data_IF_534056292678
#
_entry.id   IF_534056292678
#
_cell.length_a   1.000
_cell.length_b   1.000
_cell.length_c   1.000
_cell.angle_alpha   90.00
_cell.angle_beta   90.00
_cell.angle_gamma   90.00
#
_symmetry.space_group_name_H-M   'P 1'
#
loop_
_entity.id
_entity.type
_entity.pdbx_description
1 polymer ?
#
# COMPACT_ATOMS: atom_id res chain seq x y z
N UNK A 1 -29.15 -40.22 70.87
CA UNK A 1 -28.13 -40.07 70.00
C UNK A 1 -28.07 -39.25 69.21
N UNK A 2 -27.34 -38.16 69.12
CA UNK A 2 -27.65 -37.32 68.09
C UNK A 2 -28.07 -37.02 66.73
N UNK A 3 -28.12 -36.04 65.90
CA UNK A 3 -28.36 -35.38 65.04
C UNK A 3 -29.57 -34.46 64.29
N UNK A 4 -29.79 -33.36 64.71
CA UNK A 4 -29.76 -32.11 63.61
C UNK A 4 -30.60 -32.40 62.29
N UNK A 5 -31.95 -31.88 61.54
CA UNK A 5 -32.31 -31.66 60.43
C UNK A 5 -31.62 -30.47 59.95
N UNK A 6 -31.46 -29.81 58.88
CA UNK A 6 -30.94 -28.53 59.00
C UNK A 6 -31.48 -28.22 57.49
N UNK A 7 -32.57 -26.93 56.93
CA UNK A 7 -32.77 -26.53 55.71
C UNK A 7 -31.73 -26.36 54.75
N UNK A 8 -32.11 -26.32 52.83
CA UNK A 8 -31.61 -25.35 51.97
C UNK A 8 -32.98 -25.72 50.67
N UNK A 9 -34.09 -24.57 51.00
CA UNK A 9 -34.43 -23.56 49.94
C UNK A 9 -33.37 -23.91 48.82
N UNK A 10 -34.45 -24.49 47.85
CA UNK A 10 -34.62 -24.31 46.21
C UNK A 10 -34.41 -23.01 45.52
N UNK A 11 -33.21 -22.70 44.98
CA UNK A 11 -32.96 -21.24 44.01
C UNK A 11 -33.39 -21.78 42.54
N UNK A 12 -33.91 -20.93 41.72
CA UNK A 12 -34.52 -20.93 40.57
C UNK A 12 -33.01 -20.41 39.59
N UNK A 13 -32.64 -20.69 38.93
CA UNK A 13 -31.82 -19.95 37.89
C UNK A 13 -32.19 -20.09 36.09
N UNK A 14 -32.06 -18.67 36.29
CA UNK A 14 -32.40 -18.04 34.95
C UNK A 14 -31.09 -18.26 34.03
N UNK A 15 -31.71 -18.35 32.73
CA UNK A 15 -30.78 -19.23 31.93
C UNK A 15 -30.34 -18.02 30.55
N UNK A 16 -29.40 -17.25 31.06
CA UNK A 16 -28.45 -16.58 29.74
C UNK A 16 -28.31 -17.09 28.47
N UNK A 17 -29.13 -17.04 27.19
CA UNK A 17 -29.09 -17.48 25.99
C UNK A 17 -27.86 -16.53 25.11
N UNK A 18 -26.18 -17.22 25.62
CA UNK A 18 -25.41 -16.60 24.81
C UNK A 18 -25.36 -16.98 22.91
N UNK A 19 -25.61 -15.83 22.75
CA UNK A 19 -25.80 -15.79 20.99
C UNK A 19 -23.77 -15.92 20.85
N UNK A 20 -23.69 -17.21 20.69
CA UNK A 20 -22.37 -17.12 19.13
C UNK A 20 -22.02 -16.72 18.36
N UNK A 21 -21.65 -15.53 18.33
CA UNK A 21 -20.91 -15.41 16.62
C UNK A 21 -19.84 -16.15 16.76
N UNK A 22 -20.29 -16.38 15.19
CA UNK A 22 -19.77 -17.65 14.38
C UNK A 22 -18.53 -16.32 13.90
N UNK A 23 -17.62 -16.06 14.14
CA UNK A 23 -16.60 -16.02 13.48
C UNK A 23 -16.00 -16.74 12.54
N UNK A 24 -16.46 -16.38 11.25
CA UNK A 24 -15.93 -17.10 9.87
C UNK A 24 -14.50 -16.55 10.29
N UNK A 25 -13.65 -17.53 10.13
CA UNK A 25 -12.16 -17.55 10.18
C UNK A 25 -11.62 -17.61 8.43
N UNK A 26 -11.86 -16.05 8.13
CA UNK A 26 -10.79 -16.27 6.88
C UNK A 26 -9.26 -16.42 7.67
N UNK A 27 -9.15 -17.51 6.54
CA UNK A 27 -7.76 -18.10 6.55
C UNK A 27 -6.72 -17.44 5.48
N UNK A 28 -6.38 -16.12 6.37
CA UNK A 28 -5.32 -15.61 5.44
C UNK A 28 -4.36 -16.83 6.02
N UNK A 29 -3.34 -16.94 4.89
CA UNK A 29 -2.04 -18.41 4.60
C UNK A 29 -1.70 -16.94 4.81
N UNK A 30 -1.04 -16.64 5.87
CA UNK A 30 0.38 -15.53 6.04
C UNK A 30 1.87 -17.02 5.62
N UNK A 31 1.65 -17.10 4.33
CA UNK A 31 2.94 -17.97 4.37
C UNK A 31 4.15 -17.02 5.13
N UNK A 32 4.63 -17.60 5.85
CA UNK A 32 5.94 -17.34 6.53
C UNK A 32 7.00 -17.86 5.07
N UNK A 33 7.62 -16.57 4.72
CA UNK A 33 8.74 -16.78 3.83
C UNK A 33 9.44 -17.95 4.49
N UNK A 34 10.08 -18.80 3.74
CA UNK A 34 10.95 -20.42 4.43
C UNK A 34 12.54 -19.07 4.25
N UNK A 35 12.65 -19.62 5.63
CA UNK A 35 14.00 -18.58 6.48
C UNK A 35 14.80 -19.29 5.78
N UNK A 36 16.10 -19.00 5.06
CA UNK A 36 17.05 -19.81 4.13
C UNK A 36 17.81 -20.17 5.51
N UNK A 37 18.63 -21.59 4.94
CA UNK A 37 19.75 -21.88 5.60
C UNK A 37 20.73 -21.03 5.90
N UNK A 38 21.16 -20.33 6.93
CA UNK A 38 21.96 -19.07 7.27
C UNK A 38 23.69 -18.92 6.61
N UNK A 39 23.64 -18.09 5.66
CA UNK A 39 24.85 -17.64 5.70
C UNK A 39 24.95 -15.89 6.23
N UNK A 40 25.58 -16.18 7.55
CA UNK A 40 25.13 -14.70 8.41
C UNK A 40 26.63 -13.42 7.24
N UNK A 41 25.88 -12.66 7.05
CA UNK A 41 26.65 -11.32 6.44
C UNK A 41 27.32 -10.32 7.66
N UNK A 42 28.39 -10.72 8.06
CA UNK A 42 28.82 -9.89 9.22
C UNK A 42 30.11 -8.63 8.81
N UNK A 43 30.10 -8.59 7.06
CA UNK A 43 30.55 -7.26 6.46
C UNK A 43 29.98 -6.07 6.63
N UNK A 44 30.11 -5.05 7.20
CA UNK A 44 29.08 -3.94 7.62
C UNK A 44 28.87 -2.83 6.00
N UNK A 45 30.26 -3.28 5.27
CA UNK A 45 30.48 -2.68 3.77
C UNK A 45 29.58 -3.63 2.95
N UNK A 46 28.35 -3.06 2.11
CA UNK A 46 27.57 -4.15 1.06
C UNK A 46 28.01 -3.85 -0.31
N UNK A 47 28.02 -4.46 -1.54
CA UNK A 47 28.38 -4.14 -2.57
C UNK A 47 28.38 -5.53 -3.29
N UNK A 48 28.35 -5.36 -4.73
CA UNK A 48 28.54 -6.70 -5.81
C UNK A 48 27.02 -8.30 -5.16
N UNK A 49 27.48 -9.42 -5.77
CA UNK A 49 26.93 -9.98 -5.47
C UNK A 49 26.37 -10.82 -3.96
N UNK A 50 25.12 -10.46 -3.60
CA UNK A 50 25.43 -10.83 -1.95
C UNK A 50 24.03 -11.64 -1.65
N UNK A 51 24.24 -12.80 -0.87
CA UNK A 51 23.34 -13.54 -0.40
C UNK A 51 23.26 -14.01 0.64
N UNK A 52 22.39 -14.42 1.43
CA UNK A 52 22.54 -14.70 3.01
C UNK A 52 21.80 -13.95 3.51
N UNK A 53 22.34 -13.99 5.25
CA UNK A 53 21.22 -13.04 6.31
C UNK A 53 22.01 -11.71 6.76
N UNK A 54 21.54 -10.59 6.28
CA UNK A 54 21.93 -9.39 6.89
C UNK A 54 21.29 -9.54 8.76
N UNK A 55 21.83 -9.20 9.54
CA UNK A 55 21.74 -9.46 10.81
C UNK A 55 21.50 -8.78 11.81
N UNK A 56 20.48 -8.53 12.71
CA UNK A 56 20.45 -7.82 13.84
C UNK A 56 21.26 -7.41 14.56
N UNK A 57 22.20 -8.48 15.14
CA UNK A 57 23.15 -8.50 15.68
C UNK A 57 24.16 -7.07 15.16
N UNK A 58 24.35 -7.14 14.48
CA UNK A 58 25.45 -6.14 13.52
C UNK A 58 24.59 -4.50 13.51
N UNK A 59 23.26 -4.51 13.16
CA UNK A 59 23.01 -3.18 13.32
C UNK A 59 22.84 -2.43 12.01
N UNK A 60 23.80 -2.04 11.56
CA UNK A 60 24.07 -0.71 10.56
C UNK A 60 24.99 -1.53 9.23
N UNK A 61 24.10 -1.20 8.27
CA UNK A 61 25.30 -1.72 7.30
C UNK A 61 25.45 -0.50 6.15
N UNK A 62 26.23 -0.35 5.52
CA UNK A 62 26.64 0.78 4.80
C UNK A 62 26.75 0.48 3.05
N UNK A 63 25.68 0.10 2.20
CA UNK A 63 25.51 -0.02 0.65
C UNK A 63 26.49 1.00 -0.03
N UNK A 64 27.85 0.49 -0.54
CA UNK A 64 28.34 1.69 -1.33
C UNK A 64 28.82 1.65 -2.59
N UNK A 65 27.86 0.05 -3.40
CA UNK A 65 27.78 -0.22 -4.62
C UNK A 65 27.09 -1.07 -4.56
N UNK A 66 26.14 -1.31 -5.85
CA UNK A 66 25.26 -1.97 -6.31
C UNK A 66 25.04 -3.73 -5.61
N UNK A 67 24.13 -3.77 -4.95
CA UNK A 67 23.98 -4.88 -4.20
C UNK A 67 23.27 -6.03 -5.78
N UNK A 68 23.86 -7.24 -5.70
CA UNK A 68 23.02 -8.31 -6.39
C UNK A 68 22.39 -9.52 -6.36
N UNK A 69 21.66 -9.97 -6.28
CA UNK A 69 21.02 -11.17 -5.42
C UNK A 69 20.34 -12.08 -6.97
N UNK A 70 21.31 -12.53 -7.03
CA UNK A 70 21.24 -13.83 -8.10
C UNK A 70 19.60 -14.92 -7.86
N UNK A 71 19.59 -15.25 -8.94
CA UNK A 71 18.61 -16.53 -9.50
C UNK A 71 19.28 -17.35 -8.73
N UNK A 72 17.77 -18.07 -7.57
CA UNK A 72 17.84 -18.87 -7.21
C UNK A 72 18.90 -18.68 -6.01
N UNK A 73 19.27 -17.25 -5.58
CA UNK A 73 19.65 -17.05 -3.97
C UNK A 73 19.32 -16.46 -3.27
N UNK A 74 18.97 -16.48 -2.18
CA UNK A 74 18.64 -15.23 -1.17
C UNK A 74 19.15 -14.19 -0.52
N UNK A 75 18.39 -13.31 -0.14
CA UNK A 75 19.00 -11.95 0.71
C UNK A 75 17.91 -11.81 1.61
N UNK A 76 17.86 -12.14 3.22
CA UNK A 76 17.20 -12.20 4.11
C UNK A 76 17.68 -11.07 4.88
N UNK A 77 16.52 -10.05 5.37
CA UNK A 77 17.46 -9.03 5.95
C UNK A 77 16.59 -9.11 7.79
N UNK A 78 17.28 -9.62 8.06
CA UNK A 78 16.21 -9.33 9.78
C UNK A 78 15.89 -8.41 10.69
N UNK A 79 14.85 -8.05 11.47
CA UNK A 79 14.25 -7.11 12.35
C UNK A 79 15.53 -6.03 13.03
N UNK A 80 14.89 -4.84 12.94
CA UNK A 80 15.79 -3.84 13.58
C UNK A 80 17.37 -3.47 12.32
N UNK A 81 17.57 -4.01 11.38
CA UNK A 81 18.35 -3.68 10.61
C UNK A 81 18.36 -2.61 9.70
N UNK A 82 19.43 -1.41 9.89
CA UNK A 82 19.64 -0.08 9.46
C UNK A 82 20.28 -0.69 7.59
N UNK A 83 20.44 0.27 6.44
CA UNK A 83 21.24 0.29 5.45
C UNK A 83 20.98 1.56 5.17
N UNK A 84 22.39 1.95 5.27
CA UNK A 84 22.76 3.51 4.87
C UNK A 84 22.97 2.92 3.28
N UNK A 85 22.09 3.50 1.93
CA UNK A 85 23.07 3.53 0.42
C UNK A 85 23.31 4.40 0.10
N UNK A 86 24.46 4.38 -0.19
CA UNK A 86 25.44 5.32 -0.72
C UNK A 86 25.81 6.19 -2.65
N UNK A 87 26.30 6.64 -2.83
CA UNK A 87 26.39 6.49 -4.56
C UNK A 87 25.59 6.11 -5.20
N UNK A 88 24.25 6.66 -5.05
CA UNK A 88 22.70 6.36 -5.56
C UNK A 88 23.31 4.81 -6.33
N UNK A 89 23.37 3.93 -5.08
CA UNK A 89 23.83 2.40 -5.42
C UNK A 89 21.83 1.85 -5.57
N UNK A 90 22.09 0.85 -5.90
CA UNK A 90 20.68 0.27 -6.19
C UNK A 90 20.26 -1.61 -5.60
N UNK A 91 19.21 -2.11 -5.35
CA UNK A 91 19.67 -3.43 -5.14
C UNK A 91 18.79 -4.09 -6.35
N UNK A 92 19.73 -5.11 -7.44
CA UNK A 92 18.63 -6.12 -8.34
C UNK A 92 18.67 -7.10 -8.09
N UNK A 93 17.11 -7.66 -8.36
CA UNK A 93 16.92 -8.84 -7.86
C UNK A 93 16.74 -9.72 -8.54
N UNK A 94 17.51 -10.79 -8.97
CA UNK A 94 16.76 -11.79 -9.90
C UNK A 94 16.33 -12.98 -8.93
N UNK A 95 16.80 -13.45 -7.39
CA UNK A 95 16.54 -14.45 -7.07
C UNK A 95 15.52 -13.82 -6.08
N UNK A 96 15.41 -14.39 -4.78
CA UNK A 96 14.56 -13.80 -3.57
C UNK A 96 14.71 -12.73 -2.79
N UNK A 97 14.09 -11.48 -2.23
CA UNK A 97 14.14 -10.57 -1.36
C UNK A 97 13.01 -11.06 -0.52
N UNK A 98 13.72 -11.11 1.03
CA UNK A 98 13.05 -11.16 2.35
C UNK A 98 13.27 -10.00 2.75
N UNK A 99 12.50 -9.40 3.80
CA UNK A 99 12.88 -8.41 4.30
C UNK A 99 11.63 -8.51 6.03
N UNK A 100 12.26 -8.54 6.75
CA UNK A 100 11.51 -9.21 7.98
C UNK A 100 11.75 -8.55 8.91
N UNK A 101 11.05 -7.28 9.40
CA UNK A 101 10.84 -6.41 10.11
C UNK A 101 9.83 -6.64 11.11
N UNK A 102 9.47 -6.34 12.20
CA UNK A 102 8.52 -6.37 12.98
C UNK A 102 8.18 -4.80 13.49
N UNK A 103 7.08 -4.76 14.27
CA UNK A 103 6.41 -3.20 14.89
C UNK A 103 7.56 -2.84 15.90
N UNK A 104 7.96 -3.24 16.49
CA UNK A 104 8.92 -2.93 17.47
C UNK A 104 10.26 -2.81 17.01
N UNK A 105 10.77 -2.77 15.70
CA UNK A 105 11.85 -3.03 15.51
C UNK A 105 11.72 -3.19 13.61
N UNK A 106 11.42 -2.11 13.08
CA UNK A 106 11.39 -2.20 11.60
C UNK A 106 13.19 -2.29 11.23
N UNK A 107 12.83 -2.74 9.94
CA UNK A 107 13.96 -2.31 9.31
C UNK A 107 14.26 -1.08 8.64
N UNK A 108 15.24 -0.55 8.14
CA UNK A 108 15.50 0.87 7.33
C UNK A 108 16.28 0.57 5.91
N UNK A 109 16.07 1.08 4.94
CA UNK A 109 16.68 1.61 4.41
C UNK A 109 16.74 3.05 4.03
N UNK A 110 17.47 3.24 3.92
CA UNK A 110 18.07 5.13 3.92
C UNK A 110 19.11 5.52 3.32
N UNK A 111 19.27 6.34 3.16
CA UNK A 111 20.54 7.10 2.21
C UNK A 111 21.38 8.32 3.37
N UNK A 112 22.37 8.61 3.79
CA UNK A 112 23.11 9.57 4.69
C UNK A 112 22.69 10.81 4.45
N UNK A 113 22.09 11.28 3.21
CA UNK A 113 21.97 12.90 2.46
C UNK A 113 20.19 13.07 2.87
N UNK A 114 19.57 11.86 3.12
CA UNK A 114 17.88 12.44 3.94
C UNK A 114 17.32 12.89 2.56
N UNK A 115 17.82 12.89 1.54
CA UNK A 115 17.14 13.48 0.18
C UNK A 115 16.24 12.63 -1.25
N UNK A 116 15.63 12.84 -1.16
CA UNK A 116 15.00 12.03 -2.74
C UNK A 116 15.77 11.94 -3.65
N UNK A 117 15.83 10.47 -4.09
CA UNK A 117 16.39 10.18 -5.21
C UNK A 117 17.88 9.89 -5.13
N UNK A 118 18.19 10.00 -3.69
CA UNK A 118 20.11 10.01 -3.10
C UNK A 118 20.13 8.22 -3.78
N UNK A 119 19.40 7.03 -3.44
CA UNK A 119 19.78 5.80 -3.77
C UNK A 119 18.69 4.98 -4.79
N UNK A 120 18.86 3.96 -5.33
CA UNK A 120 18.36 3.77 -6.74
C UNK A 120 17.09 2.58 -6.07
N UNK A 121 16.72 2.54 -4.72
CA UNK A 121 15.36 1.31 -4.81
C UNK A 121 16.06 0.34 -4.97
N UNK A 122 14.76 -0.73 -5.40
CA UNK A 122 14.27 -1.69 -5.26
C UNK A 122 14.38 -2.10 -6.76
N UNK A 123 15.73 -2.80 -7.79
CA UNK A 123 15.06 -3.43 -9.16
C UNK A 123 15.06 -4.63 -9.23
N UNK A 124 13.62 -5.31 -8.96
CA UNK A 124 13.38 -6.79 -9.03
C UNK A 124 12.79 -6.78 -10.09
N UNK A 125 12.97 -6.76 -11.56
CA UNK A 125 12.94 -7.41 -13.23
C UNK A 125 12.80 -8.60 -12.65
N UNK A 126 13.32 -9.51 -12.46
CA UNK A 126 13.60 -10.81 -12.69
C UNK A 126 13.07 -11.67 -11.36
N UNK A 127 12.95 -10.73 -10.45
CA UNK A 127 12.65 -11.48 -8.98
C UNK A 127 11.63 -12.89 -9.26
N UNK A 128 11.94 -13.72 -8.24
CA UNK A 128 11.11 -15.15 -7.73
C UNK A 128 10.36 -14.63 -7.04
N UNK A 129 10.91 -14.04 -5.91
CA UNK A 129 10.06 -13.26 -5.40
C UNK A 129 10.42 -12.43 -4.26
N UNK A 130 9.21 -11.19 -3.95
CA UNK A 130 10.08 -10.14 -3.20
C UNK A 130 8.63 -10.36 -1.98
N UNK A 131 9.36 -10.21 -0.81
CA UNK A 131 8.64 -10.04 0.49
C UNK A 131 9.15 -8.91 1.51
N UNK A 132 8.38 -7.82 2.02
CA UNK A 132 8.93 -6.85 2.75
C UNK A 132 7.67 -6.80 3.73
N UNK A 133 8.24 -6.84 4.95
CA UNK A 133 6.85 -6.25 5.95
C UNK A 133 8.29 -5.46 7.24
N UNK A 134 7.15 -4.51 7.92
CA UNK A 134 8.17 -3.33 8.59
C UNK A 134 9.06 -2.96 8.49
N UNK A 135 8.81 -2.66 7.27
CA UNK A 135 10.52 -1.81 6.56
C UNK A 135 10.08 -0.34 6.33
N UNK A 136 10.90 0.98 6.51
CA UNK A 136 11.44 1.75 6.61
C UNK A 136 12.23 2.34 5.08
N UNK A 137 11.70 1.94 3.95
CA UNK A 137 12.22 2.71 3.01
C UNK A 137 11.96 4.16 1.95
N UNK A 138 13.17 4.88 2.64
CA UNK A 138 13.34 6.29 2.42
C UNK A 138 14.00 6.98 1.19
N UNK A 139 13.75 7.82 0.36
CA UNK A 139 14.35 8.49 -0.24
C UNK A 139 15.01 7.82 -1.28
N UNK A 140 14.49 6.67 -1.67
CA UNK A 140 14.67 6.21 -3.28
C UNK A 140 14.68 6.98 -4.30
N UNK A 141 14.57 6.16 -5.50
CA UNK A 141 14.66 6.85 -6.95
C UNK A 141 15.47 7.10 -8.33
N UNK A 142 16.82 7.16 -7.30
CA UNK A 142 18.06 7.92 -8.02
C UNK A 142 18.24 7.16 -9.58
N UNK A 143 19.00 8.35 -10.16
CA UNK A 143 18.95 8.10 -11.53
C UNK A 143 19.63 6.85 -12.12
N UNK A 144 19.33 5.98 -13.02
CA UNK A 144 19.37 4.99 -13.95
C UNK A 144 20.59 5.73 -14.50
N UNK A 145 21.48 5.00 -15.67
CA UNK A 145 22.55 5.09 -16.29
C UNK A 145 22.06 6.10 -17.52
N UNK A 146 20.89 6.09 -17.72
CA UNK A 146 20.16 6.95 -18.70
C UNK A 146 20.09 8.54 -18.44
N UNK A 147 20.33 8.44 -16.99
CA UNK A 147 19.66 10.03 -16.32
C UNK A 147 18.43 9.97 -15.83
N UNK A 148 17.68 8.77 -16.30
CA UNK A 148 16.22 9.33 -15.24
C UNK A 148 16.00 8.65 -14.35
N UNK A 149 14.74 9.00 -13.59
CA UNK A 149 14.90 8.37 -12.32
C UNK A 149 13.89 7.18 -12.11
N UNK A 150 14.11 6.52 -11.34
CA UNK A 150 14.06 4.56 -11.15
C UNK A 150 12.73 4.77 -9.99
N UNK A 151 12.02 3.77 -10.29
CA UNK A 151 10.83 3.44 -8.88
C UNK A 151 11.51 3.10 -8.15
N UNK A 152 10.96 3.05 -6.83
CA UNK A 152 11.54 2.81 -5.42
C UNK A 152 11.12 1.82 -5.38
N UNK A 153 10.32 0.71 -5.71
CA UNK A 153 10.46 -0.63 -6.00
C UNK A 153 9.95 -0.90 -7.03
N UNK A 154 10.63 -1.32 -8.14
CA UNK A 154 10.23 -2.27 -9.48
C UNK A 154 10.28 -3.24 -9.61
N UNK A 155 9.60 -3.91 -10.55
CA UNK A 155 9.25 -5.42 -10.52
C UNK A 155 8.60 -5.26 -12.13
N UNK A 156 9.38 -6.19 -13.08
CA UNK A 156 9.14 -6.27 -14.70
C UNK A 156 9.42 -7.57 -14.73
N UNK A 157 8.60 -8.24 -14.98
CA UNK A 157 9.31 -9.74 -15.34
C UNK A 157 10.05 -9.42 -16.71
N UNK A 158 10.80 -10.41 -16.75
CA UNK A 158 11.26 -10.59 -18.27
C UNK A 158 10.72 -11.63 -19.43
N UNK A 159 9.73 -12.32 -18.75
CA UNK A 159 8.91 -13.09 -19.31
C UNK A 159 7.44 -13.33 -19.02
N UNK A 160 6.77 -13.68 -19.94
CA UNK A 160 4.85 -13.42 -19.74
C UNK A 160 4.88 -14.82 -18.70
N UNK A 161 5.77 -16.14 -18.72
CA UNK A 161 6.14 -17.26 -18.04
C UNK A 161 6.18 -16.73 -16.66
N UNK A 162 6.91 -15.87 -16.59
CA UNK A 162 7.29 -15.74 -14.92
C UNK A 162 6.35 -14.74 -13.81
N UNK A 163 6.09 -15.90 -12.91
CA UNK A 163 5.62 -15.29 -11.83
C UNK A 163 6.04 -14.63 -10.31
N UNK A 164 5.52 -13.66 -10.33
CA UNK A 164 6.55 -13.02 -9.12
C UNK A 164 5.04 -12.75 -8.13
N UNK A 165 5.62 -13.40 -6.66
CA UNK A 165 4.61 -12.83 -5.81
C UNK A 165 5.46 -11.98 -4.83
N UNK A 166 4.60 -10.67 -5.06
CA UNK A 166 4.68 -9.46 -4.26
C UNK A 166 4.28 -9.03 -3.07
N UNK A 167 4.60 -8.99 -1.55
CA UNK A 167 3.96 -9.22 -0.35
C UNK A 167 4.65 -7.92 0.39
N UNK A 168 3.94 -6.82 0.07
CA UNK A 168 4.58 -5.37 0.62
C UNK A 168 3.59 -4.87 1.61
N UNK A 169 3.38 -5.34 3.24
CA UNK A 169 2.77 -5.26 4.25
C UNK A 169 3.52 -4.65 5.44
N UNK A 170 2.45 -3.36 5.93
CA UNK A 170 3.12 -2.92 7.33
C UNK A 170 4.26 -1.59 6.93
N UNK A 171 4.48 -1.44 6.38
CA UNK A 171 5.83 -0.53 5.72
C UNK A 171 5.76 0.63 4.91
N UNK A 172 6.46 1.59 5.57
CA UNK A 172 6.47 2.58 4.74
C UNK A 172 7.52 3.42 3.33
N UNK A 173 6.92 3.51 2.39
CA UNK A 173 7.30 4.16 1.43
C UNK A 173 7.78 5.70 1.61
N UNK A 174 8.54 6.51 1.92
CA UNK A 174 8.53 7.75 1.95
C UNK A 174 9.79 8.32 0.79
N UNK A 175 8.99 9.28 0.23
CA UNK A 175 9.68 10.21 -0.50
C UNK A 175 10.22 10.31 -1.96
N UNK A 176 10.33 9.21 -2.16
CA UNK A 176 10.50 8.59 -3.64
C UNK A 176 10.90 9.49 -4.73
N UNK A 177 11.38 9.33 -5.54
CA UNK A 177 11.67 10.67 -6.91
C UNK A 177 10.51 10.23 -8.56
N UNK A 178 10.28 8.97 -8.40
CA UNK A 178 9.17 8.47 -9.16
C UNK A 178 7.96 7.42 -8.31
N UNK A 179 7.80 6.51 -9.05
CA UNK A 179 7.14 5.25 -8.95
C UNK A 179 7.18 5.11 -7.64
N UNK A 180 6.20 4.72 -6.69
CA UNK A 180 6.49 3.49 -5.02
C UNK A 180 6.30 2.19 -5.25
N UNK A 181 5.96 2.00 -6.20
CA UNK A 181 5.33 0.84 -6.11
C UNK A 181 5.24 0.44 -7.67
N UNK A 182 6.18 0.05 -8.52
CA UNK A 182 5.94 0.07 -9.99
C UNK A 182 5.94 -1.62 -10.48
N UNK A 183 5.17 -2.33 -10.82
CA UNK A 183 4.74 -3.12 -11.57
C UNK A 183 4.07 -3.82 -12.86
N UNK A 184 5.24 -4.35 -13.63
CA UNK A 184 4.53 -4.57 -15.42
C UNK A 184 4.55 -5.95 -15.61
N UNK A 185 3.92 -6.50 -15.61
CA UNK A 185 3.74 -7.42 -16.46
C UNK A 185 1.80 -8.92 -15.75
N UNK A 186 2.67 -9.87 -16.67
CA UNK A 186 1.34 -10.84 -16.59
C UNK A 186 1.12 -11.55 -15.33
N UNK A 187 2.14 -11.90 -14.59
CA UNK A 187 2.36 -13.37 -13.60
C UNK A 187 2.83 -12.17 -12.21
N UNK A 188 2.54 -11.25 -12.58
CA UNK A 188 2.62 -10.29 -11.20
C UNK A 188 1.65 -10.50 -10.22
N UNK A 189 1.07 -11.20 -8.60
CA UNK A 189 0.55 -11.29 -8.10
C UNK A 189 0.63 -10.86 -6.43
N UNK A 190 0.17 -9.29 -6.37
CA UNK A 190 0.06 -8.47 -5.01
C UNK A 190 -0.37 -8.61 -3.81
N UNK A 191 -0.11 -8.33 -2.58
CA UNK A 191 -0.14 -8.29 -1.28
C UNK A 191 0.51 -6.66 -0.78
N UNK A 192 -0.36 -5.70 -1.38
CA UNK A 192 0.27 -4.43 -0.88
C UNK A 192 -0.40 -4.27 -0.08
N UNK A 193 -0.65 -4.33 1.39
CA UNK A 193 -1.42 -3.84 2.68
C UNK A 193 -1.24 -3.13 3.83
N UNK A 194 -1.63 -2.13 4.56
CA UNK A 194 -1.27 -1.64 5.74
C UNK A 194 0.04 -0.74 5.52
N UNK A 195 0.21 -0.53 4.45
CA UNK A 195 1.76 0.25 4.41
C UNK A 195 0.84 2.23 4.00
N UNK A 196 2.24 2.50 4.35
CA UNK A 196 2.23 4.33 4.89
C UNK A 196 2.86 4.80 3.37
N UNK A 197 2.17 5.36 2.44
CA UNK A 197 3.14 5.34 1.44
C UNK A 197 2.98 6.69 0.84
N UNK A 198 4.16 8.02 1.10
CA UNK A 198 3.90 9.55 1.41
C UNK A 198 4.64 9.91 0.44
N UNK A 199 4.53 11.01 -0.24
CA UNK A 199 5.38 12.02 -1.12
C UNK A 199 6.49 10.91 -1.99
N UNK A 200 5.71 10.32 -2.69
CA UNK A 200 6.53 9.57 -3.84
C UNK A 200 6.13 10.96 -5.04
N UNK A 201 7.34 10.25 -6.04
CA UNK A 201 7.42 11.22 -7.22
C UNK A 201 7.72 12.54 -7.21
N UNK A 202 8.40 13.36 -8.19
CA UNK A 202 8.70 14.81 -8.12
C UNK A 202 7.10 15.11 -8.88
N UNK A 203 7.80 15.63 -10.10
CA UNK A 203 6.64 16.43 -10.74
C UNK A 203 5.65 15.00 -11.50
N UNK A 204 6.04 13.90 -11.78
CA UNK A 204 5.41 12.61 -12.20
C UNK A 204 5.92 11.48 -11.54
N UNK A 205 5.04 10.56 -11.13
CA UNK A 205 4.91 9.12 -10.69
C UNK A 205 3.77 8.69 -9.64
N UNK A 206 3.41 7.36 -10.04
CA UNK A 206 2.36 7.30 -9.06
C UNK A 206 2.53 6.51 -8.22
N UNK A 207 2.14 6.11 -6.73
CA UNK A 207 2.22 5.73 -5.59
C UNK A 207 2.40 4.24 -5.69
N UNK A 208 1.13 3.47 -6.32
CA UNK A 208 0.95 2.51 -7.10
C UNK A 208 0.46 2.55 -8.03
N UNK A 209 1.52 1.71 -9.01
CA UNK A 209 1.11 1.54 -10.95
C UNK A 209 1.52 -0.03 -10.75
N UNK A 210 0.10 -0.17 -11.01
CA UNK A 210 -0.16 -1.59 -11.36
C UNK A 210 -0.25 -2.15 -12.63
N UNK A 211 0.33 -2.77 -13.13
CA UNK A 211 0.23 -2.79 -15.28
C UNK A 211 0.07 -4.28 -15.69
N UNK A 212 -0.14 -4.39 -16.71
CA UNK A 212 0.36 -5.73 -17.65
C UNK A 212 0.33 -6.77 -17.05
N UNK A 213 -1.42 -6.74 -16.38
CA UNK A 213 -1.35 -8.21 -15.58
C UNK A 213 -1.05 -8.41 -14.40
N UNK A 214 -1.13 -7.24 -13.69
CA UNK A 214 -0.87 -7.46 -11.85
C UNK A 214 -2.39 -7.87 -11.76
N UNK A 215 -2.56 -9.16 -10.60
CA UNK A 215 -3.48 -9.67 -9.96
C UNK A 215 -3.22 -9.26 -8.65
N UNK A 216 -4.33 -9.52 -7.52
CA UNK A 216 -3.98 -9.51 -5.96
C UNK A 216 -5.09 -8.05 -5.53
N UNK A 217 -4.33 -8.07 -4.35
CA UNK A 217 -5.26 -6.91 -3.01
C UNK A 217 -4.33 -5.92 -2.70
N UNK A 218 -4.60 -4.53 -2.98
CA UNK A 218 -3.97 -3.37 -2.68
C UNK A 218 -5.57 -3.04 -1.47
N UNK A 219 -4.93 -3.24 -0.23
CA UNK A 219 -5.86 -2.60 0.47
C UNK A 219 -5.13 -1.95 2.23
N UNK A 220 -6.03 -1.75 2.66
CA UNK A 220 -5.82 -1.01 3.87
C UNK A 220 -4.35 0.33 4.29
N UNK A 221 -3.83 0.77 2.90
CA UNK A 221 -2.95 1.76 3.31
C UNK A 221 -3.04 3.13 3.05
N UNK A 222 -2.51 3.92 3.70
CA UNK A 222 -2.47 4.79 3.46
C UNK A 222 -1.40 5.66 2.85
N UNK A 223 -2.47 6.25 1.45
CA UNK A 223 -1.52 7.14 0.52
C UNK A 223 -1.79 8.34 0.78
N UNK A 224 -0.19 9.21 0.54
CA UNK A 224 -0.81 10.76 0.51
C UNK A 224 0.33 11.79 -0.33
N UNK A 225 -0.54 12.93 -0.94
CA UNK A 225 0.85 13.92 -1.37
C UNK A 225 1.45 13.28 -2.71
N UNK A 226 1.00 12.21 -3.30
CA UNK A 226 1.47 11.08 -4.54
C UNK A 226 1.45 12.50 -5.46
N UNK A 227 2.67 12.61 -6.27
CA UNK A 227 3.04 13.26 -7.55
C UNK A 227 1.74 13.14 -8.37
N UNK A 228 1.44 12.11 -8.88
CA UNK A 228 0.65 11.41 -10.36
C UNK A 228 -0.55 10.47 -9.20
N UNK A 229 -0.72 9.44 -9.61
CA UNK A 229 -2.26 8.64 -9.47
C UNK A 229 -1.52 7.69 -8.06
N UNK A 230 -2.33 7.74 -7.10
CA UNK A 230 -2.15 7.03 -5.61
C UNK A 230 -2.03 5.64 -5.93
N UNK A 231 -3.20 5.31 -6.77
CA UNK A 231 -3.66 3.41 -7.17
C UNK A 231 -3.87 3.53 -8.64
N UNK A 232 -2.70 3.11 -10.03
CA UNK A 232 -3.22 2.76 -10.84
C UNK A 232 -3.59 1.49 -11.13
N UNK A 233 -4.68 0.82 -12.14
CA UNK A 233 -4.71 -0.01 -12.61
C UNK A 233 -4.69 0.30 -13.92
N UNK A 234 -3.79 -0.58 -15.06
CA UNK A 234 -3.66 -0.50 -16.41
C UNK A 234 -3.34 -1.78 -16.97
N UNK A 235 -3.55 -2.32 -17.85
CA UNK A 235 -3.36 -4.16 -18.33
C UNK A 235 -1.77 -3.09 -19.91
N UNK A 236 -2.96 -2.82 -21.17
CA UNK A 236 -2.28 -2.22 -21.92
C UNK A 236 -2.55 -2.34 -23.44
N UNK A 237 -2.45 -1.58 -23.98
CA UNK A 237 -3.30 -0.95 -25.33
C UNK A 237 -3.09 -2.20 -26.17
N UNK A 238 -1.89 -2.75 -26.05
CA UNK A 238 -1.02 -3.50 -27.46
C UNK A 238 -1.26 -4.94 -27.09
N UNK A 239 -0.97 -5.62 -25.29
CA UNK A 239 -0.89 -6.78 -24.77
C UNK A 239 -1.87 -6.69 -23.83
N UNK A 240 -3.29 -7.59 -24.17
CA UNK A 240 -4.44 -7.50 -23.69
C UNK A 240 -4.36 -8.33 -22.62
N UNK A 241 -3.70 -9.08 -22.55
CA UNK A 241 -3.93 -10.38 -21.63
C UNK A 241 -2.28 -11.01 -20.99
N UNK A 242 -2.87 -11.36 -19.88
CA UNK A 242 -3.43 -11.06 -19.51
C UNK A 242 -4.07 -10.22 -18.70
N UNK A 243 -4.91 -9.75 -18.48
CA UNK A 243 -5.49 -8.41 -17.61
C UNK A 243 -5.27 -8.28 -16.32
N UNK A 244 -4.81 -6.68 -16.46
CA UNK A 244 -4.58 -5.97 -15.10
C UNK A 244 -6.33 -6.33 -14.01
N UNK A 245 -6.14 -6.76 -12.93
CA UNK A 245 -7.47 -7.17 -12.30
C UNK A 245 -6.69 -7.53 -10.55
N UNK A 246 -7.24 -6.25 -10.07
CA UNK A 246 -6.73 -5.91 -8.74
C UNK A 246 -7.91 -5.21 -7.97
N UNK A 247 -8.11 -6.47 -6.59
CA UNK A 247 -9.03 -5.64 -5.26
C UNK A 247 -8.42 -4.70 -4.97
N UNK A 248 -8.95 -3.46 -4.54
CA UNK A 248 -8.52 -2.33 -4.52
C UNK A 248 -9.52 -1.72 -3.30
N UNK A 249 -9.14 -1.91 -1.86
CA UNK A 249 -10.69 -1.43 -0.93
C UNK A 249 -9.51 -0.99 0.52
N UNK A 250 -10.38 -0.26 1.09
CA UNK A 250 -9.98 -0.11 2.26
C UNK A 250 -8.95 0.94 2.35
N UNK A 251 -8.48 1.55 1.58
CA UNK A 251 -7.44 2.52 1.26
C UNK A 251 -7.36 3.66 2.14
N UNK A 252 -6.80 4.38 2.82
CA UNK A 252 -7.07 6.14 2.94
C UNK A 252 -6.28 6.80 2.14
N UNK A 253 -6.81 7.74 0.98
CA UNK A 253 -5.71 8.37 0.25
C UNK A 253 -6.23 9.88 0.34
N UNK A 254 -5.24 10.55 0.66
CA UNK A 254 -5.30 11.94 0.77
C UNK A 254 -4.02 12.84 -0.16
N UNK A 255 -4.62 14.21 -0.83
CA UNK A 255 -3.58 15.30 -1.20
C UNK A 255 -3.35 14.63 -2.40
N UNK A 256 -3.49 13.41 -3.42
CA UNK A 256 -2.52 12.81 -3.99
C UNK A 256 -2.90 13.83 -5.94
N UNK A 257 -2.00 13.71 -6.59
CA UNK A 257 -2.30 14.13 -7.91
C UNK A 257 -2.09 15.55 -8.11
N UNK A 258 -1.74 16.81 -7.40
CA UNK A 258 -1.61 17.78 -7.65
C UNK A 258 0.29 18.33 -8.23
N UNK A 259 1.11 17.21 -7.74
CA UNK A 259 2.11 17.76 -8.35
C UNK A 259 2.39 17.55 -9.41
N UNK A 260 1.47 16.94 -10.46
CA UNK A 260 1.78 16.24 -12.12
C UNK A 260 1.15 18.34 -12.87
N UNK A 261 0.30 18.59 -12.26
CA UNK A 261 -0.59 19.85 -12.34
C UNK A 261 -1.26 20.08 -13.42
N UNK A 262 -2.34 21.07 -13.64
CA UNK A 262 -3.42 21.08 -14.66
C UNK A 262 -3.38 20.24 -15.85
N UNK A 263 -2.77 20.60 -16.32
CA UNK A 263 -2.17 19.41 -17.88
C UNK A 263 -2.48 18.19 -17.99
N UNK A 264 -1.86 17.03 -16.44
CA UNK A 264 -2.50 15.64 -16.52
C UNK A 264 -2.30 15.58 -15.21
N UNK A 265 -3.24 16.13 -14.42
CA UNK A 265 -3.37 15.54 -13.10
C UNK A 265 -3.29 13.93 -12.65
N UNK A 266 -3.16 13.63 -11.66
CA UNK A 266 -3.04 12.36 -11.16
C UNK A 266 -4.48 12.66 -10.54
N UNK A 267 -4.61 10.94 -10.19
CA UNK A 267 -5.93 10.53 -9.57
C UNK A 267 -5.54 9.78 -8.16
N UNK A 268 -7.04 9.38 -7.15
CA UNK A 268 -6.95 8.91 -6.14
C UNK A 268 -6.80 7.77 -6.40
N UNK A 269 -7.57 6.60 -7.43
CA UNK A 269 -7.34 5.66 -8.40
C UNK A 269 -7.82 5.46 -9.67
N UNK A 270 -7.47 5.05 -10.57
CA UNK A 270 -7.37 4.62 -11.90
C UNK A 270 -7.85 3.49 -12.43
N UNK A 271 -8.76 3.01 -13.16
CA UNK A 271 -8.61 1.91 -14.13
C UNK A 271 -8.67 2.20 -15.44
N UNK A 272 -7.94 1.49 -16.33
CA UNK A 272 -7.32 2.23 -17.88
C UNK A 272 -6.87 1.22 -18.61
N UNK A 273 -7.02 1.62 -19.96
CA UNK A 273 -6.48 0.64 -21.00
C UNK A 273 -6.60 -0.72 -20.69
N UNK A 274 -8.03 -1.55 -20.59
CA UNK A 274 -8.12 -2.88 -20.41
C UNK A 274 -8.27 -3.44 -18.86
N UNK A 275 -8.06 -2.39 -18.05
CA UNK A 275 -7.63 -3.06 -16.66
C UNK A 275 -9.12 -3.40 -16.04
N UNK A 276 -9.10 -4.65 -15.57
CA UNK A 276 -10.35 -4.84 -14.37
C UNK A 276 -10.08 -4.61 -12.81
N UNK A 277 -10.83 -4.24 -12.19
CA UNK A 277 -10.46 -4.73 -10.83
C UNK A 277 -11.92 -4.43 -9.91
N UNK A 278 -11.71 -4.37 -8.31
CA UNK A 278 -13.01 -4.16 -7.24
C UNK A 278 -12.57 -3.43 -6.85
N UNK A 279 -13.46 -1.94 -6.90
CA UNK A 279 -12.86 -0.42 -6.08
C UNK A 279 -13.85 -0.27 -4.85
N UNK A 280 -13.67 -0.85 -3.90
CA UNK A 280 -14.73 -0.64 -2.68
C UNK A 280 -13.95 -0.43 -1.61
N UNK A 281 -14.65 0.65 -0.60
CA UNK A 281 -14.49 1.09 0.74
C UNK A 281 -13.45 2.16 0.80
N UNK A 282 -12.76 2.53 -0.22
CA UNK A 282 -12.00 3.09 -0.16
C UNK A 282 -11.99 5.10 0.19
N UNK A 283 -11.58 5.81 1.34
CA UNK A 283 -11.37 7.45 1.62
C UNK A 283 -10.48 8.00 0.77
N UNK A 284 -11.50 8.60 0.35
CA UNK A 284 -10.79 9.51 -0.56
C UNK A 284 -11.01 10.84 -0.54
N UNK A 285 -9.70 11.47 0.04
CA UNK A 285 -10.07 13.19 0.76
C UNK A 285 -8.98 13.74 -0.03
N UNK A 286 -9.52 15.14 -0.34
CA UNK A 286 -8.83 16.10 -1.13
C UNK A 286 -7.52 15.78 -2.61
N UNK A 287 -7.75 14.40 -3.35
CA UNK A 287 -7.38 14.33 -4.12
C UNK A 287 -7.89 15.39 -5.30
N UNK A 288 -7.08 15.83 -5.69
CA UNK A 288 -7.12 16.39 -7.36
C UNK A 288 -8.23 15.90 -8.24
N UNK A 289 -7.71 14.58 -8.47
CA UNK A 289 -8.96 13.87 -9.12
C UNK A 289 -9.46 12.49 -8.29
N UNK A 290 -10.89 12.29 -7.88
CA UNK A 290 -11.09 10.85 -7.43
C UNK A 290 -10.85 9.48 -7.72
N UNK A 291 -12.21 9.34 -8.46
CA UNK A 291 -12.15 7.61 -9.15
C UNK A 291 -11.87 7.82 -10.34
N UNK A 292 -11.11 7.30 -11.24
CA UNK A 292 -11.37 7.72 -13.00
C UNK A 292 -11.46 6.04 -13.53
N UNK A 293 -12.56 6.47 -14.04
CA UNK A 293 -12.99 4.13 -15.01
C UNK A 293 -12.80 5.07 -16.29
N UNK A 294 -11.17 4.75 -16.82
CA UNK A 294 -11.21 5.50 -18.17
C UNK A 294 -11.89 5.01 -19.32
N UNK A 295 -12.73 5.54 -20.52
CA UNK A 295 -13.62 4.52 -21.63
C UNK A 295 -13.06 3.34 -22.19
N UNK A 296 -11.21 3.74 -22.06
CA UNK A 296 -10.62 2.70 -22.52
C UNK A 296 -10.40 1.18 -21.65
N UNK A 297 -10.93 1.10 -20.37
CA UNK A 297 -10.56 0.43 -19.52
C UNK A 297 -11.64 -1.48 -19.67
N UNK A 298 -11.00 -1.82 -19.17
CA UNK A 298 -12.33 -2.99 -19.27
C UNK A 298 -13.38 -2.81 -18.40
N UNK A 299 -14.36 -1.65 -18.89
CA UNK A 299 -15.26 -0.69 -18.01
C UNK A 299 -16.40 -2.21 -17.70
N UNK A 300 -16.92 -3.31 -18.03
CA UNK A 300 -17.77 -3.78 -17.74
C UNK A 300 -17.41 -4.75 -16.53
N UNK A 301 -15.93 -4.55 -16.32
CA UNK A 301 -15.23 -5.61 -15.06
C UNK A 301 -14.61 -4.98 -14.20
N UNK A 302 -14.74 -4.06 -14.50
CA UNK A 302 -14.62 -2.42 -12.90
C UNK A 302 -15.79 -2.14 -12.40
N UNK A 303 -15.86 -3.11 -11.16
CA UNK A 303 -17.29 -3.10 -10.10
C UNK A 303 -16.13 -2.31 -8.86
N UNK A 304 -17.26 -1.54 -8.75
CA UNK A 304 -16.90 -0.30 -7.70
C UNK A 304 -18.52 0.18 -6.70
N UNK A 305 -17.96 0.69 -5.61
CA UNK A 305 -18.93 1.49 -4.82
C UNK A 305 -18.52 1.28 -3.47
N UNK A 306 -18.87 2.03 -2.21
CA UNK A 306 -19.17 2.15 -0.99
C UNK A 306 -17.49 3.07 -0.95
N UNK A 307 -17.00 3.86 -1.60
CA UNK A 307 -16.10 4.70 -1.51
C UNK A 307 -16.52 5.91 -1.43
N UNK A 308 -15.79 6.83 0.00
CA UNK A 308 -16.21 7.82 0.01
C UNK A 308 -15.32 8.72 -0.31
N UNK A 309 -15.91 10.13 -0.64
CA UNK A 309 -15.15 11.36 -0.96
C UNK A 309 -15.67 12.62 -0.30
N UNK A 310 -14.22 13.30 -0.37
CA UNK A 310 -14.17 14.42 0.39
C UNK A 310 -13.63 15.38 -0.13
N UNK A 311 -13.75 16.88 0.21
CA UNK A 311 -12.54 17.72 -0.39
C UNK A 311 -12.64 19.26 0.30
N UNK A 312 -12.07 19.78 0.94
CA UNK A 312 -11.97 21.07 1.46
C UNK A 312 -12.16 21.98 0.64
N UNK A 313 -11.74 22.22 -0.71
CA UNK A 313 -11.94 22.71 -2.02
C UNK A 313 -12.84 22.71 -2.68
N UNK A 314 -13.97 23.45 -2.57
CA UNK A 314 -15.33 23.50 -3.08
C UNK A 314 -15.11 23.40 -4.72
N UNK A 315 -14.74 23.95 -5.40
CA UNK A 315 -13.78 23.97 -6.43
C UNK A 315 -13.70 22.31 -7.10
N UNK A 316 -13.43 21.44 -6.29
CA UNK A 316 -12.51 19.87 -6.67
C UNK A 316 -13.58 19.31 -6.69
N UNK A 317 -14.71 19.60 -6.02
CA UNK A 317 -15.67 18.05 -5.92
C UNK A 317 -16.54 17.72 -6.96
N UNK A 318 -16.54 18.41 -8.09
CA UNK A 318 -16.51 17.95 -9.49
C UNK A 318 -16.13 16.79 -9.86
N UNK A 319 -14.50 16.78 -9.28
CA UNK A 319 -13.78 15.69 -9.92
C UNK A 319 -13.17 14.53 -9.29
N UNK A 320 -14.56 14.33 -8.16
CA UNK A 320 -14.25 13.29 -7.34
C UNK A 320 -14.77 12.18 -8.60
N UNK A 321 -15.83 11.99 -9.12
CA UNK A 321 -15.98 11.34 -10.79
C UNK A 321 -15.60 12.27 -11.96
N UNK A 322 -13.85 12.13 -12.64
CA UNK A 322 -13.59 13.47 -13.45
C UNK A 322 -14.41 13.22 -14.90
N UNK A 323 -14.52 14.69 -15.42
CA UNK A 323 -15.02 14.65 -16.54
C UNK A 323 -13.94 13.53 -17.98
N UNK A 324 -14.83 12.84 -18.53
CA UNK A 324 -14.41 12.15 -18.92
C UNK A 324 -14.48 9.89 -18.71
N UNK A 325 -14.54 10.50 -17.66
CA UNK A 325 -14.83 9.25 -17.06
C UNK A 325 -15.92 8.41 -16.96
N UNK A 326 -16.09 6.93 -17.48
CA UNK A 326 -17.08 6.44 -17.33
C UNK A 326 -17.54 6.03 -15.99
N UNK A 327 -16.98 6.49 -14.73
CA UNK A 327 -17.32 6.46 -13.68
C UNK A 327 -17.92 7.20 -13.17
N UNK A 328 -19.34 6.95 -12.58
CA UNK A 328 -20.23 7.63 -11.66
C UNK A 328 -20.38 7.59 -10.48
N UNK A 329 -21.34 8.32 -10.00
CA UNK A 329 -21.64 8.30 -7.81
C UNK A 329 -22.37 7.00 -8.20
N UNK A 330 -22.44 6.07 -7.41
CA UNK A 330 -22.94 5.42 -6.97
C UNK A 330 -23.54 5.49 -5.39
N UNK A 331 -25.35 4.64 -5.57
CA UNK A 331 -26.17 5.05 -4.48
C UNK A 331 -25.18 4.73 -2.84
N UNK A 332 -24.46 3.49 -3.10
CA UNK A 332 -23.46 3.27 -2.10
C UNK A 332 -22.45 4.11 -2.04
N UNK A 333 -21.94 4.82 -2.32
CA UNK A 333 -20.67 5.83 -2.52
C UNK A 333 -21.23 6.94 -1.13
N UNK A 334 -20.48 7.79 0.02
CA UNK A 334 -20.57 8.71 0.67
C UNK A 334 -20.27 10.05 -0.12
N UNK A 335 -20.67 10.89 -0.32
CA UNK A 335 -19.84 12.15 -1.19
C UNK A 335 -20.69 13.34 -0.45
N UNK A 336 -19.02 14.05 -0.28
CA UNK A 336 -19.80 15.44 0.23
C UNK A 336 -20.19 16.71 -0.36
N UNK A 337 -21.30 17.64 -0.18
CA UNK A 337 -21.38 18.57 -1.29
C UNK A 337 -21.17 19.75 -0.69
N UNK A 338 -20.16 19.89 0.63
CA UNK A 338 -20.11 20.90 1.01
C UNK A 338 -18.48 20.59 2.18
N UNK A 339 -17.68 22.02 2.41
CA UNK A 339 -16.49 21.43 3.39
C UNK A 339 -16.72 20.93 4.93
N UNK A 340 -17.99 21.64 4.77
CA UNK A 340 -19.10 21.23 6.26
C UNK A 340 -19.85 19.78 6.27
N UNK A 341 -19.91 19.00 5.22
CA UNK A 341 -20.87 17.97 4.44
C UNK A 341 -20.05 16.49 4.93
N UNK A 342 -20.17 15.44 5.67
CA UNK A 342 -19.38 14.80 5.61
C UNK A 342 -17.77 14.80 5.70
N UNK A 343 -17.32 15.56 6.64
CA UNK A 343 -16.22 15.62 7.35
C UNK A 343 -15.98 14.35 7.83
N UNK A 344 -14.88 13.46 7.05
CA UNK A 344 -14.39 12.38 7.41
C UNK A 344 -13.60 12.33 9.07
N UNK A 345 -13.82 13.53 9.22
CA UNK A 345 -13.24 13.32 11.08
C UNK A 345 -12.11 12.59 11.33
N UNK A 346 -10.64 13.14 10.48
CA UNK A 346 -9.43 13.10 11.04
C UNK A 346 -9.18 13.58 12.33
N UNK A 347 -7.94 13.10 12.74
CA UNK A 347 -7.41 13.30 14.29
C UNK A 347 -6.57 14.25 13.79
N UNK A 348 -5.69 14.42 12.86
CA UNK A 348 -4.65 15.57 12.67
C UNK A 348 -4.95 16.38 11.35
N UNK A 349 -5.52 15.78 10.71
CA UNK A 349 -5.88 16.25 9.37
C UNK A 349 -6.93 17.59 9.00
N UNK A 350 -7.02 19.04 9.09
CA UNK A 350 -7.92 20.05 9.74
C UNK A 350 -8.59 19.93 7.69
N UNK A 351 -9.94 19.82 8.52
CA UNK A 351 -11.13 20.19 7.07
C UNK A 351 -10.92 21.42 6.36
N UNK A 352 -9.70 22.43 6.82
CA UNK A 352 -9.55 23.66 5.95
C UNK A 352 -7.50 23.06 5.32
N UNK A 353 -7.33 22.24 5.12
CA UNK A 353 -6.36 21.47 5.11
C UNK A 353 -5.66 21.85 3.47
N UNK A 354 -5.13 22.59 2.71
CA UNK A 354 -5.15 23.15 1.22
C UNK A 354 -4.21 21.62 0.68
N UNK A 355 -4.71 21.35 -0.53
CA UNK A 355 -4.52 19.57 -0.36
C UNK A 355 -3.23 19.98 -1.26
N UNK A 356 -3.17 20.80 -1.92
CA UNK A 356 -2.12 21.43 -2.46
C UNK A 356 -0.49 21.28 -2.22
N UNK A 357 -0.34 21.84 -0.78
CA UNK A 357 1.03 21.70 -0.09
C UNK A 357 1.17 20.50 0.93
N UNK A 358 0.82 19.52 0.19
CA UNK A 358 1.02 18.70 1.02
C UNK A 358 1.57 17.65 2.13
N UNK A 359 0.49 18.57 2.88
CA UNK A 359 0.90 18.12 4.47
C UNK A 359 0.46 16.97 4.99
N UNK A 360 1.68 16.17 5.89
CA UNK A 360 1.76 15.22 6.42
C UNK A 360 1.41 15.21 7.97
N UNK A 361 0.21 14.63 8.59
CA UNK A 361 -0.08 14.95 9.52
C UNK A 361 0.37 14.27 10.44
N UNK A 362 0.93 12.61 9.72
CA UNK A 362 1.62 11.69 11.10
C UNK A 362 0.45 10.94 11.62
N UNK A 363 -0.69 11.18 11.46
CA UNK A 363 -1.61 10.03 11.80
C UNK A 363 -3.10 10.78 11.27
N UNK A 364 -3.45 9.95 10.22
CA UNK A 364 -4.69 9.90 9.25
C UNK A 364 -6.06 8.71 9.94
N UNK A 365 -5.94 8.71 11.04
CA UNK A 365 -6.96 7.84 11.89
C UNK A 365 -8.17 9.01 11.76
N UNK A 366 -9.15 8.22 12.25
CA UNK A 366 -10.70 8.94 12.09
C UNK A 366 -11.37 8.75 14.09
N UNK A 367 -12.08 10.07 13.84
CA UNK A 367 -12.27 10.14 15.35
C UNK A 367 -13.72 9.47 15.25
N UNK A 368 -14.00 9.13 16.67
CA UNK A 368 -15.16 7.73 16.80
C UNK A 368 -16.39 8.34 16.20
N UNK A 369 -16.57 9.32 16.11
CA UNK A 369 -17.75 9.80 15.44
C UNK A 369 -18.16 10.20 13.46
N UNK A 370 -16.40 9.84 12.74
CA UNK A 370 -16.71 9.52 11.50
C UNK A 370 -17.64 9.06 10.48
N UNK A 371 -18.08 9.93 9.83
CA UNK A 371 -19.28 9.37 9.02
C UNK A 371 -19.04 7.82 7.90
N UNK A 372 -17.30 7.57 7.64
CA UNK A 372 -16.71 6.49 7.63
C UNK A 372 -16.77 4.79 8.11
N UNK A 373 -17.07 5.49 9.88
CA UNK A 373 -17.14 4.49 10.11
C UNK A 373 -18.76 3.41 10.10
N UNK A 374 -18.67 2.20 10.38
CA UNK A 374 -19.47 1.60 9.85
C UNK A 374 -20.55 1.42 8.73
N UNK A 375 -19.88 2.42 7.34
CA UNK A 375 -20.65 2.56 6.49
C UNK A 375 -19.78 1.75 5.09
N UNK A 376 -18.88 1.10 5.32
CA UNK A 376 -18.06 -0.24 4.16
C UNK A 376 -19.50 -0.76 3.96
N UNK A 377 -18.71 -1.46 3.00
CA UNK A 377 -19.45 -3.01 2.19
C UNK A 377 -18.74 -4.09 2.78
N UNK A 378 -19.64 -4.94 3.84
CA UNK A 378 -19.26 -5.77 4.96
C UNK A 378 -18.72 -7.22 3.96
N UNK A 379 -18.52 -7.07 3.17
CA UNK A 379 -17.83 -8.06 1.91
C UNK A 379 -16.37 -8.05 2.21
N UNK A 380 -15.84 -6.52 2.73
CA UNK A 380 -14.32 -6.34 2.52
C UNK A 380 -14.46 -5.88 4.12
N UNK A 381 -15.02 -4.69 4.67
CA UNK A 381 -14.83 -4.65 5.90
C UNK A 381 -16.23 -3.76 6.31
N UNK A 382 -16.41 -3.19 7.52
CA UNK A 382 -17.62 -2.71 7.86
C UNK A 382 -17.22 -0.72 8.04
N UNK A 383 -15.87 -0.60 8.05
CA UNK A 383 -15.69 0.65 7.76
C UNK A 383 -14.91 1.01 6.75
N UNK A 384 -14.97 2.29 5.89
CA UNK A 384 -14.44 2.92 5.18
C UNK A 384 -12.89 3.37 5.46
N UNK A 385 -12.27 3.02 4.43
CA UNK A 385 -10.66 3.63 4.54
C UNK A 385 -9.62 2.61 5.47
N UNK A 386 -8.42 3.19 5.46
CA UNK A 386 -7.26 1.66 6.15
C UNK A 386 -7.52 1.63 7.78
N UNK A 387 -7.75 2.54 8.41
CA UNK A 387 -8.13 2.46 9.73
C UNK A 387 -9.57 1.82 10.23
N UNK A 388 -9.84 0.65 10.46
CA UNK A 388 -10.84 -0.05 10.63
C UNK A 388 -10.90 -0.61 12.17
N UNK A 389 -12.26 -0.38 12.47
CA UNK A 389 -12.74 -0.45 13.98
C UNK A 389 -12.72 -2.15 14.51
N UNK A 390 -11.73 -3.47 13.55
CA UNK A 390 -11.91 -4.63 13.92
C UNK A 390 -10.47 -5.03 13.83
N UNK A 391 -9.60 -4.10 14.03
CA UNK A 391 -8.36 -3.46 14.22
C UNK A 391 -7.25 -5.20 12.84
N UNK A 392 -8.10 -4.81 11.37
CA UNK A 392 -7.78 -5.48 10.29
C UNK A 392 -6.23 -4.52 9.52
N UNK A 393 -7.10 -2.93 9.85
CA UNK A 393 -6.65 -2.06 9.27
C UNK A 393 -5.47 -1.68 8.95
N UNK A 394 -4.45 -0.64 8.59
CA UNK A 394 -2.60 0.12 9.39
C UNK A 394 -3.20 0.36 10.54
N UNK A 395 -2.35 0.26 11.05
CA UNK A 395 -2.11 0.22 12.86
C UNK A 395 -1.03 1.15 13.21
N UNK A 396 -0.26 1.85 12.10
CA UNK A 396 0.63 2.73 12.25
C UNK A 396 0.27 4.51 12.16
#
# INVERSE_FOLDING_TARGET
MSNSFTRALGGLALGLLALTSCKKTESLSITAAPQPSSHPITSTTLSGNLKGTLLSSVGTYTMSGDVHVALKDTLYVQKGVTINVTNNSAFFVDGNLIVEGTAASPVTFTSPLNKKGSWGGFQCDSAQSVSIKWAHINYAGGPNATGSPRGTIRIAPKSPKQHIKVTIQDSWLLSGTDDGISLFGGGVVVDIQRNTIGDEGTTDGDAINLKSGATGVVAYNVLWNGAGTAIKLETSPTVLYPQTNVTVNNNTIVASGYRRGAGEPGRAISADKFAQGAIFNNLIVNDYYGLDINPVADVKNVIYGYNYFYTAVDSTRKNFYPAGSIGKPQPTDIISTSKTDKDPMFVKLSATTDPSQGVDPNDYHLQAGSPAKGKGNPTYNNDIGAYTSDDKGNKH
#
